data_IF_288863230442
#
_entry.id   IF_288863230442
#
_cell.length_a   1.000
_cell.length_b   1.000
_cell.length_c   1.000
_cell.angle_alpha   90.00
_cell.angle_beta   90.00
_cell.angle_gamma   90.00
#
_symmetry.space_group_name_H-M   'P 1'
#
loop_
_entity.id
_entity.type
_entity.pdbx_description
1 polymer ?
#
# COMPACT_ATOMS: atom_id res chain seq x y z
N UNK A 1 -21.66 37.39 10.18
CA UNK A 1 -21.43 36.92 11.42
C UNK A 1 -21.19 36.18 12.28
N UNK A 2 -20.55 35.06 12.45
CA UNK A 2 -20.68 33.72 12.58
C UNK A 2 -20.32 33.33 14.11
N UNK A 3 -21.47 33.17 15.15
CA UNK A 3 -21.49 32.94 16.01
C UNK A 3 -20.68 32.01 16.97
N UNK A 4 -19.69 32.15 17.15
CA UNK A 4 -18.91 31.40 17.73
C UNK A 4 -19.22 30.79 19.08
N UNK A 5 -20.44 29.65 19.01
CA UNK A 5 -20.92 28.95 19.91
C UNK A 5 -18.94 28.54 20.95
N UNK A 6 -18.81 29.07 22.17
CA UNK A 6 -17.85 28.75 22.87
C UNK A 6 -18.43 27.33 23.65
N UNK A 7 -18.22 26.43 22.60
CA UNK A 7 -18.34 24.77 23.56
C UNK A 7 -17.82 25.33 25.08
N UNK A 8 -18.43 24.87 26.00
CA UNK A 8 -18.00 24.69 27.58
C UNK A 8 -17.01 23.63 27.44
N UNK A 9 -15.85 23.98 26.84
CA UNK A 9 -14.83 22.43 27.00
C UNK A 9 -14.84 21.95 29.02
N UNK A 10 -15.05 20.81 28.87
CA UNK A 10 -14.55 20.43 30.27
C UNK A 10 -13.42 20.51 31.28
N UNK A 11 -14.12 20.99 32.09
CA UNK A 11 -13.19 22.06 33.37
C UNK A 11 -12.24 23.17 32.87
N UNK A 12 -13.24 23.93 31.84
CA UNK A 12 -12.79 25.55 31.47
C UNK A 12 -11.49 25.40 30.97
N UNK A 13 -10.83 24.29 30.73
CA UNK A 13 -9.10 24.33 30.38
C UNK A 13 -9.73 24.77 28.70
N UNK A 14 -8.31 25.56 28.08
CA UNK A 14 -8.07 26.14 26.62
C UNK A 14 -8.30 24.91 25.87
N UNK A 15 -8.92 25.00 25.24
CA UNK A 15 -9.08 23.50 23.61
C UNK A 15 -8.50 23.75 22.99
N UNK A 16 -7.47 24.60 22.94
CA UNK A 16 -6.16 24.11 21.85
C UNK A 16 -4.96 23.17 22.89
N UNK A 17 -5.17 23.38 24.09
CA UNK A 17 -4.36 23.03 25.11
C UNK A 17 -4.43 21.48 25.11
N UNK A 18 -6.03 21.23 25.32
CA UNK A 18 -6.33 19.92 25.79
C UNK A 18 -6.58 18.77 24.50
N UNK A 19 -6.83 19.39 23.61
CA UNK A 19 -6.85 18.60 22.26
C UNK A 19 -5.08 18.17 21.84
N UNK A 20 -4.17 18.97 22.08
CA UNK A 20 -2.74 18.71 21.70
C UNK A 20 -2.74 17.19 22.66
N UNK A 21 -2.68 17.89 24.28
CA UNK A 21 -2.48 16.64 24.77
C UNK A 21 -3.09 15.25 24.21
N UNK A 22 -4.32 15.20 24.63
CA UNK A 22 -5.10 14.01 23.94
C UNK A 22 -4.32 13.40 23.06
N UNK A 23 -4.46 14.13 21.89
CA UNK A 23 -3.68 13.58 20.58
C UNK A 23 -2.29 13.07 20.96
N UNK A 24 -1.65 14.08 21.85
CA UNK A 24 -0.16 13.18 21.93
C UNK A 24 -0.28 12.25 22.67
N UNK A 25 -1.18 11.82 23.91
CA UNK A 25 -1.49 10.79 24.77
C UNK A 25 -2.15 9.76 23.63
N UNK A 26 -2.91 9.82 22.51
CA UNK A 26 -3.73 9.03 21.63
C UNK A 26 -2.61 8.45 20.60
N UNK A 27 -1.39 9.06 20.23
CA UNK A 27 -0.42 9.14 19.71
C UNK A 27 0.35 7.99 20.34
N UNK A 28 1.10 8.43 21.60
CA UNK A 28 2.09 7.65 21.91
C UNK A 28 1.40 6.06 22.58
N UNK A 29 -0.21 6.19 22.70
CA UNK A 29 -0.62 4.76 23.13
C UNK A 29 -0.59 3.77 21.74
N UNK A 30 -0.55 4.76 20.70
CA UNK A 30 -0.68 4.00 19.49
C UNK A 30 0.78 3.19 19.05
N UNK A 31 1.78 4.46 19.15
CA UNK A 31 3.21 4.02 19.06
C UNK A 31 4.06 3.15 19.85
N UNK A 32 3.27 2.44 21.16
CA UNK A 32 3.34 1.24 21.83
C UNK A 32 3.26 0.14 21.12
N UNK A 33 2.42 0.54 20.36
CA UNK A 33 2.10 -1.02 19.91
C UNK A 33 1.11 -2.46 20.69
N UNK A 34 1.15 -1.98 21.55
CA UNK A 34 0.32 -3.07 22.91
C UNK A 34 -0.86 -3.55 22.81
N UNK A 35 -1.85 -2.18 21.64
CA UNK A 35 -3.01 -2.21 22.01
C UNK A 35 -3.45 -2.09 20.62
N UNK A 36 -4.35 -2.39 19.61
CA UNK A 36 -4.85 -2.80 18.96
C UNK A 36 -5.11 -0.83 18.07
N UNK A 37 -4.27 -0.50 17.17
CA UNK A 37 -4.48 0.55 16.92
C UNK A 37 -6.05 1.75 16.64
N UNK A 38 -6.55 0.84 15.84
CA UNK A 38 -8.18 1.30 15.56
C UNK A 38 -8.93 1.66 16.55
N UNK A 39 -8.65 0.63 17.93
CA UNK A 39 -9.28 0.74 18.83
C UNK A 39 -9.13 1.86 19.12
N UNK A 40 -7.86 2.66 19.86
CA UNK A 40 -7.04 3.19 20.32
C UNK A 40 -7.74 5.30 19.64
N UNK A 41 -7.52 5.04 18.19
CA UNK A 41 -7.93 5.77 17.43
C UNK A 41 -9.17 6.26 18.25
N UNK A 42 -10.51 4.90 17.49
CA UNK A 42 -11.65 5.17 18.21
C UNK A 42 -11.85 6.65 19.50
N UNK A 43 -11.44 5.28 20.28
CA UNK A 43 -11.27 5.72 21.75
C UNK A 43 -10.60 7.41 22.06
N UNK A 44 -9.78 8.16 21.65
CA UNK A 44 -9.46 8.90 21.41
C UNK A 44 -10.14 10.19 20.58
N UNK A 45 -11.03 9.77 19.64
CA UNK A 45 -12.10 10.53 19.15
C UNK A 45 -13.00 10.77 19.62
N UNK A 46 -13.83 9.69 20.43
CA UNK A 46 -14.79 9.51 21.22
C UNK A 46 -14.11 10.51 22.94
N UNK A 47 -13.55 10.73 22.75
CA UNK A 47 -12.82 11.44 24.23
C UNK A 47 -12.56 12.88 24.25
N UNK A 48 -12.21 13.17 22.51
CA UNK A 48 -12.38 14.62 22.17
C UNK A 48 -14.15 14.77 22.26
N UNK A 49 -15.05 14.13 21.72
CA UNK A 49 -16.33 14.71 21.64
C UNK A 49 -17.17 14.18 23.12
N UNK A 50 -16.30 13.47 24.31
CA UNK A 50 -16.77 13.60 25.48
C UNK A 50 -15.96 14.83 26.21
N UNK A 51 -15.14 15.34 25.89
CA UNK A 51 -14.41 16.56 26.33
C UNK A 51 -15.18 18.23 26.14
N UNK A 52 -16.01 17.56 24.75
CA UNK A 52 -16.55 19.31 24.05
C UNK A 52 -15.65 19.75 23.45
N UNK A 53 -14.54 19.20 23.07
CA UNK A 53 -13.68 19.51 21.66
C UNK A 53 -14.57 19.95 20.62
N UNK A 54 -14.87 18.69 20.51
CA UNK A 54 -16.14 18.21 18.98
C UNK A 54 -17.54 17.58 19.06
N UNK A 55 -18.60 18.60 18.52
CA UNK A 55 -19.41 17.94 18.01
C UNK A 55 -19.71 16.70 17.77
N UNK A 56 -20.75 15.80 17.88
CA UNK A 56 -20.73 14.59 17.59
C UNK A 56 -20.83 14.97 15.87
N UNK A 57 -21.75 16.09 15.54
CA UNK A 57 -21.96 16.23 13.61
C UNK A 57 -20.49 16.91 12.96
N UNK A 58 -19.64 17.35 13.80
CA UNK A 58 -18.23 17.74 13.67
C UNK A 58 -17.44 16.51 13.34
N UNK A 59 -17.80 15.70 14.43
CA UNK A 59 -17.08 14.20 14.31
C UNK A 59 -17.22 13.61 13.23
N UNK A 60 -18.90 13.32 12.88
CA UNK A 60 -19.28 12.80 11.59
C UNK A 60 -18.93 13.65 10.36
N UNK A 61 -18.87 14.87 10.57
CA UNK A 61 -18.74 15.28 9.39
C UNK A 61 -16.94 15.50 8.62
N UNK A 62 -16.34 15.30 9.66
CA UNK A 62 -14.74 14.51 9.92
C UNK A 62 -14.55 13.29 8.97
N UNK A 63 -15.07 12.65 8.73
CA UNK A 63 -15.26 11.48 7.80
C UNK A 63 -15.09 11.40 6.51
N UNK A 64 -14.37 10.84 6.03
CA UNK A 64 -14.09 11.29 4.78
C UNK A 64 -14.77 9.53 3.91
N UNK A 65 -15.95 9.71 3.91
CA UNK A 65 -16.83 8.27 3.49
C UNK A 65 -16.14 8.02 2.03
N UNK A 66 -15.87 9.21 0.96
CA UNK A 66 -15.24 8.66 -0.23
C UNK A 66 -14.20 7.60 -0.10
N UNK A 67 -13.34 8.74 0.85
CA UNK A 67 -11.79 7.86 1.23
C UNK A 67 -12.24 5.79 1.51
N UNK A 68 -12.76 5.77 2.60
CA UNK A 68 -13.70 4.62 3.17
C UNK A 68 -14.19 3.99 1.90
N UNK A 69 -15.18 4.38 1.23
CA UNK A 69 -15.37 3.52 0.15
C UNK A 69 -14.37 3.10 -1.06
N UNK A 70 -13.39 3.75 -1.68
CA UNK A 70 -12.27 3.89 -1.88
C UNK A 70 -11.65 2.08 -1.74
N UNK A 71 -11.13 2.45 -0.13
CA UNK A 71 -9.97 1.62 0.57
C UNK A 71 -11.07 0.63 0.74
N UNK A 72 -12.15 0.44 1.19
CA UNK A 72 -13.12 -0.49 0.55
C UNK A 72 -13.17 -1.65 -0.20
N UNK A 73 -13.68 -0.76 -1.52
CA UNK A 73 -13.27 -1.42 -2.78
C UNK A 73 -12.35 -2.44 -3.15
N UNK A 74 -11.29 -1.44 -3.24
CA UNK A 74 -10.05 -1.57 -3.72
C UNK A 74 -9.79 -3.39 -2.69
N UNK A 75 -9.71 -2.57 -1.52
CA UNK A 75 -9.69 -4.13 -0.56
C UNK A 75 -10.60 -5.76 -1.06
N UNK A 76 -11.50 -5.48 -1.03
CA UNK A 76 -12.25 -6.30 -2.17
C UNK A 76 -11.56 -6.82 -3.14
N UNK A 77 -11.40 -5.99 -4.38
CA UNK A 77 -10.87 -6.06 -5.52
C UNK A 77 -9.42 -7.01 -5.57
N UNK A 78 -8.69 -6.58 -4.53
CA UNK A 78 -7.57 -7.26 -4.52
C UNK A 78 -7.50 -8.30 -3.62
N UNK A 79 -8.66 -8.72 -2.49
CA UNK A 79 -8.99 -9.80 -1.91
C UNK A 79 -9.14 -11.04 -2.86
N UNK A 80 -9.86 -10.41 -3.76
CA UNK A 80 -10.38 -11.89 -4.78
C UNK A 80 -9.02 -11.79 -5.80
N UNK A 81 -8.25 -11.03 -6.27
CA UNK A 81 -7.39 -10.95 -7.01
C UNK A 81 -6.00 -12.13 -6.50
N UNK A 82 -6.13 -11.52 -5.55
CA UNK A 82 -5.22 -12.37 -4.40
C UNK A 82 -5.45 -14.17 -4.79
N UNK A 83 -6.29 -14.46 -4.71
CA UNK A 83 -7.17 -15.80 -4.76
C UNK A 83 -6.68 -16.36 -5.87
N UNK A 84 -6.12 -15.92 -6.53
CA UNK A 84 -6.02 -16.38 -8.17
C UNK A 84 -4.48 -17.12 -8.78
N UNK A 85 -3.63 -16.65 -7.92
CA UNK A 85 -2.16 -16.69 -7.94
C UNK A 85 -1.55 -15.79 -8.35
N UNK A 86 -1.65 -14.37 -8.90
CA UNK A 86 -0.98 -13.81 -9.72
C UNK A 86 0.50 -13.58 -9.53
N UNK A 87 0.34 -13.35 -8.15
CA UNK A 87 1.54 -12.56 -7.24
C UNK A 87 2.81 -13.40 -7.25
N UNK A 88 2.10 -14.89 -7.01
CA UNK A 88 3.21 -15.83 -7.36
C UNK A 88 3.56 -16.43 -8.26
N UNK A 89 2.72 -16.31 -9.04
CA UNK A 89 3.39 -15.85 -10.81
C UNK A 89 4.71 -15.21 -11.27
N UNK A 90 3.79 -13.54 -10.81
CA UNK A 90 5.07 -12.76 -11.35
C UNK A 90 6.10 -12.66 -10.48
N UNK A 91 5.99 -13.61 -9.13
CA UNK A 91 7.34 -13.53 -8.48
C UNK A 91 8.39 -14.22 -8.99
N UNK A 92 7.70 -15.89 -9.19
CA UNK A 92 8.23 -16.70 -9.77
C UNK A 92 9.13 -16.48 -11.77
N UNK A 93 8.40 -15.90 -12.38
CA UNK A 93 8.20 -15.42 -13.70
C UNK A 93 9.39 -14.68 -13.43
N UNK A 94 9.52 -13.16 -12.56
CA UNK A 94 10.57 -12.58 -12.44
C UNK A 94 12.25 -12.96 -12.09
N UNK A 95 11.46 -13.88 -11.43
CA UNK A 95 13.06 -14.84 -11.05
C UNK A 95 13.45 -15.59 -12.00
N UNK A 96 13.04 -16.38 -12.78
CA UNK A 96 13.33 -17.01 -13.83
C UNK A 96 13.68 -15.90 -14.96
N UNK A 97 13.64 -14.84 -15.35
CA UNK A 97 13.49 -13.49 -16.60
C UNK A 97 15.19 -13.45 -16.01
N UNK A 98 15.54 -13.16 -14.70
CA UNK A 98 17.05 -12.99 -14.39
C UNK A 98 17.86 -14.07 -14.08
N UNK A 99 17.69 -15.39 -14.82
CA UNK A 99 18.45 -16.57 -14.64
C UNK A 99 18.24 -17.31 -13.58
N UNK A 100 17.45 -16.72 -12.23
CA UNK A 100 17.97 -17.28 -11.31
C UNK A 100 18.89 -16.65 -10.22
N UNK A 101 19.81 -15.72 -11.15
CA UNK A 101 20.44 -14.68 -10.54
C UNK A 101 20.30 -14.23 -8.91
N UNK A 102 20.88 -14.09 -7.57
CA UNK A 102 20.29 -13.61 -6.33
C UNK A 102 19.79 -12.00 -6.58
N UNK A 103 21.16 -11.76 -7.31
CA UNK A 103 21.47 -10.02 -7.32
C UNK A 103 20.46 -9.88 -8.29
N UNK A 104 19.75 -10.58 -9.48
CA UNK A 104 18.84 -10.11 -10.45
C UNK A 104 17.42 -10.06 -9.73
N UNK A 105 17.37 -11.52 -9.22
CA UNK A 105 15.80 -11.53 -8.50
C UNK A 105 15.47 -10.38 -7.32
N UNK A 106 17.30 -10.13 -6.76
CA UNK A 106 16.81 -8.51 -5.37
C UNK A 106 16.25 -7.18 -6.30
N UNK A 107 16.81 -7.04 -7.03
CA UNK A 107 16.30 -5.86 -8.63
C UNK A 107 14.91 -6.24 -8.82
N UNK A 108 14.62 -7.25 -9.62
CA UNK A 108 13.10 -7.72 -10.52
C UNK A 108 12.41 -7.85 -9.51
N UNK A 109 12.41 -8.40 -8.10
CA UNK A 109 11.51 -8.37 -7.23
C UNK A 109 11.21 -7.24 -6.52
N UNK A 110 12.00 -5.75 -6.40
CA UNK A 110 11.74 -4.85 -5.62
C UNK A 110 10.74 -4.31 -6.95
N UNK A 111 11.20 -4.08 -8.39
CA UNK A 111 10.49 -4.10 -9.41
C UNK A 111 9.30 -4.27 -9.54
N UNK A 112 9.07 -5.37 -9.76
CA UNK A 112 7.54 -5.56 -9.63
C UNK A 112 6.88 -5.43 -8.42
N UNK A 113 7.87 -5.64 -7.25
CA UNK A 113 6.71 -5.04 -5.52
C UNK A 113 6.06 -3.78 -6.04
N UNK A 114 7.24 -2.73 -6.43
CA UNK A 114 7.14 -1.70 -6.68
C UNK A 114 5.35 -1.13 -7.81
N UNK A 115 5.69 -1.93 -9.01
CA UNK A 115 4.75 -1.65 -10.07
C UNK A 115 3.16 -2.39 -9.30
N UNK A 116 3.46 -3.64 -8.53
CA UNK A 116 2.44 -3.73 -7.92
C UNK A 116 1.43 -3.20 -6.49
N UNK A 117 2.60 -2.75 -5.89
CA UNK A 117 1.97 -1.50 -4.96
C UNK A 117 1.35 -0.26 -5.33
N UNK A 118 2.21 0.08 -7.00
CA UNK A 118 1.38 1.13 -7.48
C UNK A 118 -0.10 1.36 -7.74
N UNK A 119 -0.59 -0.35 -7.86
CA UNK A 119 -2.21 0.03 -8.13
C UNK A 119 -2.42 -1.25 -7.14
N UNK A 120 -1.84 -1.29 -6.36
CA UNK A 120 -2.66 -2.13 -4.94
C UNK A 120 -2.00 -1.39 -3.32
N UNK A 121 -2.33 -1.85 -2.47
CA UNK A 121 -1.73 -1.32 -0.92
C UNK A 121 -0.65 -1.96 -1.26
N UNK A 122 0.21 -0.64 0.00
CA UNK A 122 1.66 -1.27 0.01
C UNK A 122 1.77 -2.38 0.79
N UNK A 123 1.26 -2.52 1.68
CA UNK A 123 0.94 -3.55 2.59
C UNK A 123 0.77 -5.05 2.34
N UNK A 124 -0.97 -5.22 1.51
CA UNK A 124 -1.24 -6.33 1.14
C UNK A 124 -0.07 -6.42 -0.29
N UNK A 125 0.65 -5.66 -0.80
CA UNK A 125 1.60 -6.15 -1.81
C UNK A 125 2.91 -7.09 -1.65
N UNK A 126 3.36 -6.56 0.03
CA UNK A 126 4.20 -7.05 0.57
C UNK A 126 3.88 -8.23 1.44
N UNK A 127 2.87 -8.27 2.00
CA UNK A 127 1.78 -9.73 2.15
C UNK A 127 1.76 -10.82 1.17
N UNK A 128 1.99 -10.41 0.32
CA UNK A 128 1.82 -11.15 -1.16
C UNK A 128 2.72 -11.71 -1.41
N UNK A 129 3.94 -11.53 -1.82
CA UNK A 129 5.16 -11.26 -2.06
C UNK A 129 6.30 -12.19 -1.71
N UNK A 130 6.04 -11.70 -0.08
CA UNK A 130 6.95 -12.10 0.82
C UNK A 130 7.29 -13.43 0.90
N UNK A 131 5.81 -14.60 0.93
CA UNK A 131 6.03 -15.78 0.67
C UNK A 131 6.65 -16.61 -0.03
N UNK A 132 6.62 -16.21 -1.44
CA UNK A 132 7.46 -16.27 -2.68
C UNK A 132 8.61 -16.29 -2.61
N UNK A 133 9.17 -14.92 -2.13
CA UNK A 133 10.57 -14.59 -1.66
C UNK A 133 11.26 -15.48 -1.03
N UNK A 134 10.70 -15.90 0.16
CA UNK A 134 11.39 -16.83 1.24
C UNK A 134 11.11 -17.99 0.33
N UNK A 135 10.54 -18.74 -0.46
CA UNK A 135 10.51 -20.00 -1.09
C UNK A 135 11.71 -20.19 -1.96
N UNK A 136 11.77 -18.83 -2.89
CA UNK A 136 12.86 -18.73 -4.07
C UNK A 136 14.43 -18.30 -3.01
N UNK A 137 14.15 -17.76 -1.85
CA UNK A 137 15.68 -17.83 -0.97
C UNK A 137 16.24 -18.63 -0.55
N UNK A 138 15.13 -19.83 -0.22
CA UNK A 138 15.76 -20.68 0.40
C UNK A 138 16.10 -21.99 -0.51
N UNK A 139 15.28 -21.91 -1.21
CA UNK A 139 15.87 -22.83 -2.71
C UNK A 139 17.35 -22.49 -3.50
N UNK A 140 17.79 -21.03 -3.23
CA UNK A 140 18.67 -20.67 -3.95
C UNK A 140 19.85 -20.85 -2.80
N UNK A 141 19.15 -20.97 -1.04
CA UNK A 141 20.26 -20.95 0.26
C UNK A 141 21.23 -19.65 0.09
N UNK A 142 20.27 -18.56 0.16
CA UNK A 142 20.70 -17.27 0.35
C UNK A 142 20.02 -16.69 1.54
N UNK A 143 20.51 -15.88 1.94
CA UNK A 143 19.51 -14.86 3.24
C UNK A 143 18.53 -14.38 2.83
N UNK A 144 17.20 -14.38 3.07
CA UNK A 144 16.19 -14.21 3.08
C UNK A 144 16.20 -11.94 3.22
N UNK A 145 16.99 -11.52 4.29
CA UNK A 145 16.69 -10.13 4.55
C UNK A 145 16.71 -9.91 3.64
N UNK A 146 17.53 -9.38 2.77
CA UNK A 146 18.34 -8.26 1.70
C UNK A 146 16.63 -8.31 0.95
N UNK A 147 16.28 -9.07 0.78
CA UNK A 147 14.90 -9.29 -0.45
C UNK A 147 13.83 -9.06 0.56
N UNK A 148 13.59 -8.73 1.31
CA UNK A 148 12.29 -8.26 2.22
C UNK A 148 12.75 -7.37 2.73
N UNK A 149 13.65 -7.06 3.09
CA UNK A 149 13.94 -5.43 3.07
C UNK A 149 14.05 -4.40 2.45
N UNK A 150 14.23 -5.25 0.64
CA UNK A 150 14.29 -4.61 -0.51
C UNK A 150 12.48 -3.82 -0.93
N UNK A 151 11.99 -5.25 -0.54
CA UNK A 151 10.20 -5.21 -0.98
C UNK A 151 9.98 -4.38 -0.23
N UNK A 152 10.20 -4.46 1.05
CA UNK A 152 9.03 -3.18 2.13
C UNK A 152 9.53 -1.73 1.71
N UNK A 153 10.65 -1.31 1.36
CA UNK A 153 11.31 -0.26 0.61
C UNK A 153 10.62 0.40 -0.56
N UNK A 154 10.98 -0.96 -1.56
CA UNK A 154 10.10 -0.71 -2.82
C UNK A 154 8.12 -0.50 -2.64
N UNK A 155 7.67 -1.28 -1.90
CA UNK A 155 6.38 -1.22 -1.89
C UNK A 155 5.89 0.00 -1.70
N UNK A 156 6.34 0.67 -0.16
CA UNK A 156 6.13 1.79 -0.27
C UNK A 156 6.44 3.29 -1.22
N UNK A 157 8.07 3.07 -1.80
CA UNK A 157 8.21 3.68 -3.24
C UNK A 157 7.40 3.97 -4.23
N UNK A 158 6.97 2.67 -4.54
CA UNK A 158 5.68 2.18 -5.85
C UNK A 158 4.60 3.05 -5.27
N UNK A 159 3.72 2.56 -4.17
CA UNK A 159 2.84 2.85 -3.66
C UNK A 159 2.31 4.77 -3.39
N UNK A 160 3.49 5.34 -3.35
CA UNK A 160 3.41 6.52 -3.46
C UNK A 160 3.32 7.43 -5.22
N UNK A 161 3.93 6.54 -6.04
CA UNK A 161 3.27 7.04 -7.70
C UNK A 161 1.62 6.97 -7.65
N UNK A 162 0.80 6.93 -7.45
CA UNK A 162 -0.90 6.43 -7.55
C UNK A 162 -1.67 7.17 -5.94
N UNK A 163 -2.43 7.64 -6.94
CA UNK A 163 -3.70 7.88 -5.72
C UNK A 163 -4.10 6.70 -4.94
N UNK A 164 -4.66 5.52 -5.33
CA UNK A 164 -4.46 4.26 -4.18
C UNK A 164 -3.33 3.45 -3.84
N UNK A 165 -2.32 3.54 -4.50
CA UNK A 165 -1.05 2.82 -3.58
C UNK A 165 -0.95 2.73 -2.15
N UNK A 166 -1.13 3.56 -1.95
CA UNK A 166 -1.15 3.95 -0.20
C UNK A 166 -2.39 4.93 0.50
N UNK A 167 -2.83 4.54 1.11
CA UNK A 167 -3.73 5.01 2.27
C UNK A 167 -3.56 7.12 2.16
N UNK A 168 -2.14 6.90 2.79
CA UNK A 168 -2.23 8.52 2.78
C UNK A 168 -2.38 9.39 1.54
N UNK A 169 -2.07 9.01 0.78
CA UNK A 169 -2.51 9.66 -0.96
C UNK A 169 -3.71 9.98 -1.00
N UNK A 170 -4.30 8.70 -0.55
CA UNK A 170 -6.54 8.67 -0.94
C UNK A 170 -7.00 10.22 0.00
N UNK A 171 -6.28 10.10 1.00
CA UNK A 171 -6.65 11.17 2.41
C UNK A 171 -6.00 12.66 1.28
N UNK A 172 -5.04 12.63 1.14
CA UNK A 172 -4.57 13.69 0.50
C UNK A 172 -5.33 14.09 -0.60
N UNK A 173 -5.60 13.27 -1.16
CA UNK A 173 -6.20 13.93 -2.98
C UNK A 173 -7.72 13.94 -2.41
N UNK A 174 -8.36 13.37 -2.00
CA UNK A 174 -9.76 13.51 -1.20
C UNK A 174 -9.85 15.20 -1.09
N UNK A 175 -9.19 15.45 0.05
CA UNK A 175 -8.88 16.83 1.05
C UNK A 175 -8.27 17.89 0.10
N UNK A 176 -7.72 17.93 -1.02
CA UNK A 176 -6.92 19.08 -1.96
C UNK A 176 -8.15 18.95 -3.24
N UNK A 177 -8.23 17.44 -3.35
CA UNK A 177 -9.17 17.77 -4.93
C UNK A 177 -8.62 16.95 -5.78
N UNK A 178 -7.14 16.23 -5.89
CA UNK A 178 -6.22 15.56 -7.00
C UNK A 178 -7.18 14.13 -7.29
N UNK A 179 -6.82 14.31 -8.86
CA UNK A 179 -7.13 12.84 -9.07
C UNK A 179 -6.04 12.09 -9.14
N UNK A 180 -6.26 11.09 -9.85
CA UNK A 180 -5.40 9.83 -9.90
C UNK A 180 -4.55 10.32 -10.79
N UNK A 181 -4.64 11.07 -12.28
CA UNK A 181 -4.22 11.44 -13.15
C UNK A 181 -3.07 12.37 -12.37
N UNK A 182 -3.71 13.20 -11.32
CA UNK A 182 -2.67 14.38 -10.94
C UNK A 182 -1.14 13.62 -10.48
N UNK A 183 -1.52 12.30 -9.36
CA UNK A 183 -0.77 11.91 -8.70
C UNK A 183 0.15 10.92 -9.70
N UNK A 184 -0.37 10.14 -10.73
CA UNK A 184 0.86 9.51 -11.96
C UNK A 184 1.61 10.53 -12.71
N UNK A 185 1.03 11.87 -13.34
CA UNK A 185 1.73 12.82 -13.51
C UNK A 185 2.99 13.32 -13.02
N UNK A 186 2.50 13.54 -11.89
CA UNK A 186 3.71 14.43 -11.10
C UNK A 186 4.58 13.47 -10.33
N UNK A 187 4.14 12.44 -9.68
CA UNK A 187 4.46 11.97 -8.14
C UNK A 187 5.60 10.38 -9.42
N UNK A 188 4.74 9.83 -10.22
CA UNK A 188 5.45 8.49 -10.59
C UNK A 188 6.64 8.68 -11.60
N UNK A 189 7.03 9.92 -12.08
CA UNK A 189 8.23 10.18 -12.61
C UNK A 189 9.60 10.38 -11.67
N UNK A 190 9.05 10.72 -10.81
CA UNK A 190 9.93 10.74 -9.31
C UNK A 190 9.95 9.78 -8.88
N UNK A 191 9.21 9.14 -8.61
CA UNK A 191 9.16 7.71 -8.08
C UNK A 191 10.23 6.62 -8.85
N UNK A 192 10.03 6.53 -9.70
CA UNK A 192 10.75 5.75 -11.18
C UNK A 192 12.42 6.11 -10.54
N UNK A 193 12.62 7.31 -10.46
CA UNK A 193 14.05 7.86 -10.00
C UNK A 193 14.12 7.61 -8.71
N UNK A 194 13.89 7.70 -7.57
CA UNK A 194 13.55 6.83 -6.32
C UNK A 194 13.99 5.35 -6.42
N UNK A 195 13.31 4.77 -7.11
CA UNK A 195 13.58 3.09 -7.30
C UNK A 195 14.31 3.03 -8.12
N UNK A 196 14.82 3.92 -9.36
CA UNK A 196 15.73 3.47 -9.89
C UNK A 196 17.35 3.14 -8.65
N UNK A 197 17.54 4.51 -8.01
CA UNK A 197 18.80 4.56 -6.93
C UNK A 197 18.47 3.59 -5.89
N UNK A 198 17.04 3.25 -5.49
CA UNK A 198 16.93 2.43 -4.62
C UNK A 198 17.40 1.21 -4.86
N UNK A 199 17.07 0.74 -6.34
CA UNK A 199 17.38 -0.57 -7.16
C UNK A 199 19.51 -0.62 -7.00
N UNK A 200 19.50 0.35 -7.50
CA UNK A 200 21.08 0.46 -7.49
C UNK A 200 21.85 -0.09 -6.25
N UNK A 201 21.05 0.69 -5.09
CA UNK A 201 22.02 0.91 -3.93
C UNK A 201 21.73 -0.65 -3.26
N UNK A 202 20.96 -1.16 -3.41
CA UNK A 202 20.49 -2.86 -2.86
C UNK A 202 21.25 -3.61 -3.51
N UNK A 203 22.04 -3.53 -4.99
CA UNK A 203 22.54 -4.23 -5.66
C UNK A 203 23.75 -3.91 -5.34
N UNK A 204 24.18 -2.79 -4.82
CA UNK A 204 25.76 -2.15 -4.50
C UNK A 204 25.83 -2.69 -3.08
N UNK A 205 25.00 -2.62 -2.07
CA UNK A 205 25.04 -3.29 -0.79
C UNK A 205 25.11 -4.75 -0.26
N UNK A 206 23.99 -5.76 -1.05
CA UNK A 206 23.76 -6.98 -0.69
C UNK A 206 24.09 -7.41 -2.47
N UNK A 207 24.26 -6.80 -3.48
CA UNK A 207 23.47 -8.14 -4.88
C UNK A 207 25.24 -8.39 -5.07
N UNK A 208 26.63 -7.55 -5.09
CA UNK A 208 27.12 -8.03 -5.23
C UNK A 208 28.04 -8.98 -4.81
N UNK A 209 27.61 -8.86 -3.44
CA UNK A 209 27.94 -10.36 -2.47
C UNK A 209 27.31 -11.60 -2.36
N UNK A 210 26.14 -11.63 -3.07
CA UNK A 210 25.12 -12.84 -3.11
C UNK A 210 25.09 -13.50 -4.47
N UNK A 211 25.62 -15.00 -4.35
CA UNK A 211 25.95 -15.91 -4.51
C UNK A 211 25.08 -16.86 -4.79
N UNK A 212 24.73 -17.59 -5.51
CA UNK A 212 24.38 -19.19 -5.36
C UNK A 212 24.76 -19.41 -6.96
N UNK A 213 24.88 -21.28 -6.32
CA UNK A 213 25.60 -22.59 -7.26
C UNK A 213 24.70 -22.31 -8.65
N UNK A 214 25.32 -22.58 -9.58
CA UNK A 214 24.38 -23.13 -10.82
C UNK A 214 23.48 -24.19 -10.95
N UNK A 215 23.43 -25.07 -9.88
CA UNK A 215 22.70 -26.27 -9.67
C UNK A 215 21.71 -25.72 -8.56
N UNK A 216 21.94 -25.05 -8.06
CA UNK A 216 20.64 -24.16 -6.77
C UNK A 216 20.03 -23.00 -7.98
N UNK A 217 20.03 -22.29 -8.59
CA UNK A 217 19.89 -21.78 -9.72
C UNK A 217 18.93 -22.73 -10.55
N UNK A 218 19.24 -23.58 -11.32
CA UNK A 218 18.82 -24.44 -12.06
C UNK A 218 17.40 -25.25 -10.98
N UNK A 219 17.41 -25.30 -10.30
CA UNK A 219 16.28 -25.23 -9.04
C UNK A 219 15.13 -24.55 -9.26
N UNK A 220 15.81 -23.67 -8.75
CA UNK A 220 14.63 -22.38 -8.92
C UNK A 220 14.21 -22.17 -10.30
N UNK A 221 14.50 -22.41 -11.82
CA UNK A 221 14.56 -22.42 -13.13
C UNK A 221 13.55 -23.25 -13.41
N UNK A 222 13.27 -24.26 -12.77
CA UNK A 222 12.58 -25.63 -12.84
C UNK A 222 10.64 -25.45 -12.21
N UNK A 223 11.09 -24.26 -11.38
CA UNK A 223 9.74 -24.12 -10.65
C UNK A 223 8.63 -23.43 -11.64
N UNK A 224 7.92 -23.89 -11.78
CA UNK A 224 6.04 -23.46 -13.11
C UNK A 224 5.69 -22.95 -12.15
N UNK A 225 5.55 -21.72 -12.82
CA UNK A 225 4.79 -20.33 -12.60
C UNK A 225 3.27 -19.96 -13.00
N UNK A 226 3.32 -21.34 -13.88
CA UNK A 226 2.06 -21.53 -14.15
C UNK A 226 1.12 -22.37 -13.00
N UNK A 227 1.60 -23.19 -12.47
CA UNK A 227 0.98 -23.77 -10.95
C UNK A 227 0.41 -22.75 -9.96
N UNK A 228 1.46 -22.07 -10.46
CA UNK A 228 0.52 -20.56 -9.34
C UNK A 228 -0.52 -20.35 -9.01
N UNK A 229 -0.67 -20.45 -10.42
CA UNK A 229 -2.13 -19.94 -11.27
C UNK A 229 -3.23 -21.13 -10.82
N UNK A 230 -4.03 -20.47 -9.06
CA UNK A 230 -4.92 -21.42 -8.85
C UNK A 230 -6.78 -21.59 -9.73
N UNK A 231 -7.12 -20.08 -10.56
CA UNK A 231 -8.13 -20.53 -11.08
C UNK A 231 -7.82 -19.58 -12.45
N UNK A 232 -7.73 -19.85 -13.30
CA UNK A 232 -7.08 -19.10 -14.43
C UNK A 232 -8.79 -18.18 -15.01
N UNK A 233 -9.88 -18.51 -14.72
CA UNK A 233 -11.29 -18.15 -14.86
C UNK A 233 -11.22 -16.51 -14.38
N UNK A 234 -11.41 -17.12 -12.87
CA UNK A 234 -11.09 -15.64 -11.87
C UNK A 234 -9.42 -14.75 -12.43
N UNK A 235 -8.45 -15.66 -12.53
CA UNK A 235 -7.56 -14.34 -13.18
C UNK A 235 -7.81 -13.66 -14.30
N UNK A 236 -8.72 -14.26 -15.55
CA UNK A 236 -8.99 -13.14 -16.49
C UNK A 236 -10.36 -12.08 -15.95
N UNK A 237 -10.98 -12.53 -14.96
CA UNK A 237 -12.55 -11.53 -14.39
C UNK A 237 -11.61 -10.61 -13.36
N UNK A 238 -10.70 -11.29 -12.50
CA UNK A 238 -10.24 -9.84 -11.59
C UNK A 238 -9.40 -9.13 -12.19
N UNK A 239 -8.25 -9.47 -13.77
CA UNK A 239 -7.16 -8.58 -14.34
C UNK A 239 -8.17 -7.69 -15.33
N UNK A 240 -9.52 -8.31 -15.86
CA UNK A 240 -10.28 -7.10 -16.58
C UNK A 240 -10.91 -6.53 -15.26
N UNK A 241 -11.61 -6.36 -14.47
CA UNK A 241 -12.13 -5.42 -13.36
C UNK A 241 -10.97 -5.08 -12.72
N UNK A 242 -9.76 -5.03 -12.72
CA UNK A 242 -8.85 -3.98 -12.56
C UNK A 242 -8.36 -3.11 -13.67
N UNK A 243 -8.24 -3.28 -14.67
CA UNK A 243 -8.06 -2.66 -15.77
C UNK A 243 -9.22 -2.06 -16.08
N UNK A 244 -10.51 -2.17 -15.76
CA UNK A 244 -11.82 -1.32 -15.98
C UNK A 244 -11.69 -0.15 -15.07
N UNK A 245 -11.37 -0.45 -13.55
CA UNK A 245 -10.92 0.14 -12.22
C UNK A 245 -10.36 1.37 -12.60
N UNK A 246 -8.91 0.57 -13.56
CA UNK A 246 -8.11 1.22 -13.19
C UNK A 246 -8.63 2.37 -15.06
N UNK A 247 -9.16 2.08 -15.62
CA UNK A 247 -9.67 2.63 -16.56
C UNK A 247 -10.54 4.07 -16.00
N UNK A 248 -11.40 3.63 -15.31
CA UNK A 248 -12.07 4.27 -14.78
C UNK A 248 -11.91 5.60 -14.08
N UNK A 249 -10.54 5.60 -13.19
CA UNK A 249 -9.94 6.30 -12.81
C UNK A 249 -9.10 7.44 -13.22
N UNK A 250 -8.40 6.75 -14.81
CA UNK A 250 -7.62 7.52 -15.52
C UNK A 250 -8.97 8.73 -16.00
N UNK A 251 -10.19 7.99 -16.10
CA UNK A 251 -11.34 8.91 -16.64
C UNK A 251 -12.54 9.49 -15.77
N UNK A 252 -11.80 9.33 -14.35
CA UNK A 252 -12.99 9.86 -13.70
C UNK A 252 -13.06 11.46 -13.81
N UNK A 253 -12.19 12.31 -13.97
CA UNK A 253 -12.24 13.65 -14.02
C UNK A 253 -13.11 14.25 -15.12
N UNK A 254 -13.00 13.17 -16.53
CA UNK A 254 -14.15 13.11 -17.75
C UNK A 254 -15.42 12.74 -17.45
N UNK A 255 -15.53 11.73 -16.65
CA UNK A 255 -16.71 11.14 -15.62
C UNK A 255 -17.43 11.65 -15.12
N UNK A 256 -16.83 12.72 -14.45
CA UNK A 256 -17.67 13.61 -12.76
C UNK A 256 -17.54 12.52 -11.92
N UNK A 257 -17.42 11.59 -11.58
CA UNK A 257 -16.84 10.60 -10.53
C UNK A 257 -15.59 10.64 -9.68
N UNK A 258 -16.34 10.36 -8.35
CA UNK A 258 -15.52 10.37 -7.32
C UNK A 258 -14.70 9.27 -7.35
N UNK A 259 -13.68 9.44 -6.66
CA UNK A 259 -13.00 7.73 -6.80
C UNK A 259 -13.26 6.88 -5.51
N UNK A 260 -14.06 7.21 -4.34
CA UNK A 260 -14.85 6.49 -3.79
C UNK A 260 -16.37 5.68 -4.61
N UNK A 261 -17.03 5.92 -5.56
CA UNK A 261 -18.20 5.83 -6.44
C UNK A 261 -17.67 4.65 -7.51
N UNK A 262 -16.04 4.92 -8.26
CA UNK A 262 -15.53 4.02 -8.56
C UNK A 262 -14.72 2.96 -8.03
N UNK A 263 -14.59 3.17 -6.64
CA UNK A 263 -14.16 2.06 -5.81
C UNK A 263 -15.03 1.08 -5.30
N UNK A 264 -16.24 1.30 -5.45
CA UNK A 264 -17.61 0.78 -4.82
C UNK A 264 -17.96 0.08 -5.92
N UNK A 265 -18.28 0.47 -7.36
CA UNK A 265 -18.92 0.29 -8.22
C UNK A 265 -18.60 -1.18 -9.13
#
# INVERSE_FOLDING_TARGET
MMHATTSTVLFGLDPLWLSTVLMIVTYGVIISERLNRSIIALLGAMLMIMCGLLTQEQAVAGIDFNTIGLLVGMMIIVSITRKCGIFEYLAIWSAKLVKASPAGILAMLAVVTAIVSALLDNVTTVLLVVPVTLIITEALKVNPYPFLFSQILASNIGGTATLIGDPPNILIGGQVGLSFNDFVLNLAPVVVVILAVHVVSMHLIWGRRMQASPELRARVMQFDERQAISDPRLLRLATLVLALVMGAFVMARTLGLDSGTIGIA
#
